data_IF_103413458336
#
_entry.id   IF_103413458336
#
_cell.length_a   1.000
_cell.length_b   1.000
_cell.length_c   1.000
_cell.angle_alpha   90.00
_cell.angle_beta   90.00
_cell.angle_gamma   90.00
#
_symmetry.space_group_name_H-M   'P 1'
#
loop_
_entity.id
_entity.type
_entity.pdbx_description
1 polymer ?
#
# COMPACT_ATOMS: atom_id res chain seq x y z
N UNK A 1 48.03 59.86 33.28
CA UNK A 1 47.34 59.00 32.00
C UNK A 1 47.27 57.81 31.13
N UNK A 2 45.96 57.46 31.71
CA UNK A 2 46.08 56.30 31.59
C UNK A 2 45.28 55.83 30.39
N UNK A 3 45.38 55.33 29.22
CA UNK A 3 45.21 54.77 27.94
C UNK A 3 43.87 53.34 28.50
N UNK A 4 42.07 53.88 27.68
CA UNK A 4 41.94 52.88 27.88
C UNK A 4 41.20 51.96 26.11
N UNK A 5 41.72 50.80 26.45
CA UNK A 5 41.62 50.08 24.95
C UNK A 5 40.63 49.56 24.94
N UNK A 6 39.58 50.07 24.52
CA UNK A 6 38.25 49.96 24.20
C UNK A 6 38.29 48.40 22.92
N UNK A 7 38.14 47.46 23.75
CA UNK A 7 38.19 46.07 22.68
C UNK A 7 36.38 46.12 22.08
N UNK A 8 36.24 46.07 20.92
CA UNK A 8 35.24 45.75 20.46
C UNK A 8 34.83 44.70 19.89
N UNK A 9 33.90 44.08 20.36
CA UNK A 9 33.86 42.40 19.91
C UNK A 9 33.08 42.23 19.25
N UNK A 10 33.27 42.26 17.95
CA UNK A 10 32.63 41.98 16.76
C UNK A 10 31.96 40.63 16.74
N UNK A 11 30.65 40.41 17.33
CA UNK A 11 29.89 39.26 17.39
C UNK A 11 29.15 38.88 15.58
N UNK A 12 30.16 37.76 15.12
CA UNK A 12 29.62 37.85 13.87
C UNK A 12 28.70 36.66 14.37
N UNK A 13 27.13 37.40 14.27
CA UNK A 13 26.05 36.14 13.57
C UNK A 13 25.86 36.01 12.67
N UNK A 14 26.78 34.32 12.56
CA UNK A 14 26.98 33.32 11.49
C UNK A 14 25.22 33.26 11.45
N UNK A 15 24.51 33.72 10.43
CA UNK A 15 22.91 33.52 9.62
C UNK A 15 23.60 31.75 9.21
N UNK A 16 23.00 30.61 10.12
CA UNK A 16 22.74 29.44 9.69
C UNK A 16 22.15 29.88 8.14
N UNK A 17 23.05 29.34 7.22
CA UNK A 17 21.86 29.27 6.10
C UNK A 17 21.48 28.28 5.94
N UNK A 18 20.10 27.56 6.56
CA UNK A 18 19.03 26.91 6.47
C UNK A 18 18.92 26.25 4.94
N UNK A 19 19.89 26.42 3.99
CA UNK A 19 19.47 25.53 2.72
C UNK A 19 19.96 24.28 2.09
N UNK A 20 20.99 23.62 3.68
CA UNK A 20 21.15 22.02 3.19
C UNK A 20 19.57 21.38 3.18
N UNK A 21 19.89 20.78 2.62
CA UNK A 21 18.71 19.61 1.68
C UNK A 21 19.06 18.28 2.14
N UNK A 22 18.63 18.35 3.51
CA UNK A 22 19.11 16.79 4.51
C UNK A 22 18.26 15.76 4.28
N UNK A 23 17.36 15.55 3.77
CA UNK A 23 16.49 14.82 3.36
C UNK A 23 16.80 13.72 2.34
N UNK A 24 18.33 14.38 1.36
CA UNK A 24 18.62 13.58 0.84
C UNK A 24 20.35 12.75 1.09
N UNK A 25 20.66 13.46 2.17
CA UNK A 25 21.59 13.14 3.16
C UNK A 25 21.39 11.95 3.65
N UNK A 26 22.28 10.79 3.30
CA UNK A 26 21.80 9.95 4.37
C UNK A 26 22.53 9.22 5.77
N UNK A 27 23.32 10.25 6.20
CA UNK A 27 23.52 10.38 7.14
C UNK A 27 22.94 10.75 8.53
N UNK A 28 21.99 11.52 8.06
CA UNK A 28 20.67 11.99 8.80
C UNK A 28 20.10 10.86 9.08
N UNK A 29 19.69 10.91 10.36
CA UNK A 29 18.45 9.86 10.96
C UNK A 29 17.14 9.86 9.89
N UNK A 30 16.36 8.90 9.94
CA UNK A 30 15.37 8.73 8.81
C UNK A 30 13.87 10.46 9.78
N UNK A 31 13.71 10.20 10.85
CA UNK A 31 13.27 11.40 11.34
C UNK A 31 13.38 12.84 10.73
N UNK A 32 15.06 13.16 11.07
CA UNK A 32 15.09 14.69 10.74
C UNK A 32 15.31 14.83 8.83
N UNK A 33 15.40 13.78 8.36
CA UNK A 33 15.10 13.29 7.19
C UNK A 33 13.37 13.48 6.70
N UNK A 34 12.67 12.83 7.17
CA UNK A 34 11.25 12.66 6.82
C UNK A 34 10.67 14.71 7.63
N UNK A 35 10.93 15.23 8.41
CA UNK A 35 11.19 16.68 8.99
C UNK A 35 11.41 17.12 7.61
N UNK A 36 12.40 17.33 7.18
CA UNK A 36 13.07 18.23 6.33
C UNK A 36 12.43 18.13 5.17
N UNK A 37 11.70 16.75 4.65
CA UNK A 37 11.06 16.24 3.76
C UNK A 37 9.72 17.04 3.32
N UNK A 38 9.15 16.42 5.09
CA UNK A 38 7.55 17.13 4.79
C UNK A 38 7.70 18.88 4.71
N UNK A 39 7.85 19.19 5.82
CA UNK A 39 8.67 20.94 5.72
C UNK A 39 8.42 21.68 4.04
N UNK A 40 8.85 20.55 2.91
CA UNK A 40 9.47 21.23 1.70
C UNK A 40 8.21 20.39 0.63
N UNK A 41 7.62 19.95 1.37
CA UNK A 41 6.53 19.84 0.27
C UNK A 41 5.00 20.30 0.19
N UNK A 42 4.51 20.49 -0.77
CA UNK A 42 3.14 21.34 -0.73
C UNK A 42 2.34 20.09 -0.81
N UNK A 43 1.04 20.45 -0.80
CA UNK A 43 0.08 20.17 -0.19
C UNK A 43 -0.07 19.20 -1.40
N UNK A 44 -0.07 19.40 -2.91
CA UNK A 44 -0.17 18.34 -4.01
C UNK A 44 1.08 17.36 -3.63
N UNK A 45 2.11 17.71 -3.68
CA UNK A 45 3.19 16.61 -3.43
C UNK A 45 2.78 15.81 -2.59
N UNK A 46 1.99 16.46 -1.17
CA UNK A 46 1.76 15.20 -0.38
C UNK A 46 0.70 14.68 -0.90
N UNK A 47 -0.30 14.60 -1.05
CA UNK A 47 -1.15 13.87 -1.75
C UNK A 47 -1.00 13.13 -2.82
N UNK A 48 0.21 13.91 -3.89
CA UNK A 48 0.64 12.35 -4.59
C UNK A 48 1.06 11.38 -4.10
N UNK A 49 1.85 11.65 -2.52
CA UNK A 49 1.92 10.51 -2.00
C UNK A 49 1.46 9.52 -1.63
N UNK A 50 -0.01 9.59 -1.68
CA UNK A 50 -1.17 9.00 -1.14
C UNK A 50 -1.49 8.13 -3.16
N UNK A 51 -1.31 8.20 -3.85
CA UNK A 51 -1.60 8.18 -5.20
C UNK A 51 -0.84 6.92 -5.79
N UNK A 52 -1.67 6.27 -6.16
CA UNK A 52 -1.01 4.79 -6.97
C UNK A 52 -1.94 4.83 -8.42
N UNK A 53 -0.61 4.39 -9.42
CA UNK A 53 -1.55 3.91 -10.85
C UNK A 53 -0.96 2.31 -10.85
N UNK A 54 -1.64 1.98 -11.90
CA UNK A 54 -0.82 0.65 -12.86
C UNK A 54 0.39 0.70 -13.59
N UNK A 55 1.44 0.10 -13.86
CA UNK A 55 2.56 -0.04 -14.67
C UNK A 55 1.86 0.14 -15.94
N UNK A 56 2.38 1.15 -16.78
CA UNK A 56 2.08 1.71 -18.30
C UNK A 56 2.22 0.56 -19.39
N UNK A 57 2.60 -0.35 -19.19
CA UNK A 57 2.87 -1.30 -19.98
C UNK A 57 1.35 -2.69 -19.50
N UNK A 58 1.04 -2.58 -17.95
CA UNK A 58 -0.04 -3.49 -18.34
C UNK A 58 -1.70 -2.27 -18.33
N UNK A 59 -1.29 -1.09 -18.90
CA UNK A 59 -2.76 -0.49 -19.12
C UNK A 59 -2.43 -0.23 -20.30
N UNK A 60 -3.83 -0.67 -21.11
CA UNK A 60 -4.44 -0.75 -22.80
C UNK A 60 -4.48 1.17 -22.18
N UNK A 61 -4.46 1.68 -23.61
CA UNK A 61 -4.50 2.48 -24.30
C UNK A 61 -5.72 1.97 -25.23
N UNK A 62 -6.91 2.20 -24.09
CA UNK A 62 -8.26 1.28 -24.40
C UNK A 62 -9.08 2.51 -24.73
N UNK A 63 -9.87 2.64 -25.69
CA UNK A 63 -10.96 3.26 -26.05
C UNK A 63 -11.48 4.44 -25.25
N UNK A 64 -11.31 5.42 -25.42
CA UNK A 64 -12.16 6.94 -24.03
C UNK A 64 -13.87 6.32 -24.26
N UNK A 65 -14.46 5.15 -24.91
CA UNK A 65 -15.89 4.79 -24.87
C UNK A 65 -15.90 3.93 -24.28
N UNK A 66 -15.59 2.74 -23.59
CA UNK A 66 -15.45 1.62 -22.71
C UNK A 66 -16.45 2.52 -21.00
N UNK A 67 -17.23 2.12 -21.21
CA UNK A 67 -18.29 1.77 -19.49
C UNK A 67 -17.39 1.62 -18.32
N UNK A 68 -17.87 2.34 -17.47
CA UNK A 68 -17.33 2.08 -15.78
C UNK A 68 -17.71 0.53 -16.15
N UNK A 69 -18.79 -0.20 -16.40
CA UNK A 69 -19.35 -1.82 -16.68
C UNK A 69 -18.06 -2.34 -17.31
N UNK A 70 -18.04 -2.07 -18.55
CA UNK A 70 -17.20 -2.59 -19.15
C UNK A 70 -15.63 -2.60 -18.72
N UNK A 71 -14.96 -1.98 -18.14
CA UNK A 71 -13.74 -1.97 -17.08
C UNK A 71 -13.75 -2.54 -16.13
N UNK A 72 -14.98 -2.30 -15.33
CA UNK A 72 -15.01 -3.49 -14.20
C UNK A 72 -15.21 -5.23 -14.69
N UNK A 73 -15.77 -5.44 -16.06
CA UNK A 73 -15.57 -6.79 -16.72
C UNK A 73 -14.62 -7.17 -17.70
N UNK A 74 -13.75 -6.02 -17.62
CA UNK A 74 -12.34 -6.48 -18.45
C UNK A 74 -11.38 -6.60 -17.62
N UNK A 75 -11.01 -8.24 -18.45
CA UNK A 75 -9.77 -8.99 -17.88
C UNK A 75 -8.46 -8.16 -17.49
N UNK A 76 -8.34 -8.19 -16.52
CA UNK A 76 -7.21 -7.55 -15.64
C UNK A 76 -6.37 -6.48 -16.11
N UNK A 77 -7.15 -5.51 -16.96
CA UNK A 77 -5.91 -4.36 -18.00
C UNK A 77 -6.57 -3.48 -17.29
N UNK A 78 -6.17 -2.61 -16.44
CA UNK A 78 -6.36 -0.77 -16.68
C UNK A 78 -6.73 -0.43 -17.47
N UNK A 79 -7.37 0.78 -17.68
CA UNK A 79 -8.14 1.57 -18.54
C UNK A 79 -8.24 3.04 -17.51
N UNK A 80 -7.75 4.16 -18.10
CA UNK A 80 -8.25 5.36 -17.29
C UNK A 80 -8.96 6.23 -18.46
N UNK A 81 -10.15 6.43 -18.38
CA UNK A 81 -10.76 7.15 -19.33
C UNK A 81 -10.22 8.49 -19.75
N UNK A 82 -9.77 8.78 -20.56
CA UNK A 82 -9.41 10.14 -21.03
C UNK A 82 -7.30 10.42 -20.72
N UNK A 83 -7.21 9.80 -20.03
CA UNK A 83 -5.71 9.87 -19.49
C UNK A 83 -4.62 8.62 -20.72
N UNK A 84 -4.05 9.25 -20.94
CA UNK A 84 -2.92 8.31 -21.94
C UNK A 84 -1.46 8.11 -21.17
N UNK A 85 -0.80 6.76 -21.17
CA UNK A 85 0.54 6.30 -20.68
C UNK A 85 1.09 8.06 -21.15
N UNK A 86 1.73 8.55 -21.64
CA UNK A 86 2.38 9.72 -22.10
C UNK A 86 2.01 10.83 -20.84
N UNK A 87 0.61 10.83 -21.04
CA UNK A 87 0.22 12.22 -19.63
C UNK A 87 0.58 11.24 -18.23
N UNK A 88 0.20 9.93 -17.93
CA UNK A 88 0.95 9.55 -16.64
C UNK A 88 2.64 9.27 -16.24
N UNK A 89 3.04 9.61 -17.85
CA UNK A 89 4.68 9.15 -17.22
C UNK A 89 4.96 10.85 -17.16
N UNK A 90 4.43 12.13 -17.55
CA UNK A 90 4.39 13.51 -17.26
C UNK A 90 4.08 13.55 -15.67
N UNK A 91 2.77 12.61 -15.31
CA UNK A 91 2.44 13.21 -14.03
C UNK A 91 3.28 12.68 -12.88
N UNK A 92 4.26 11.38 -13.61
CA UNK A 92 5.34 11.21 -12.49
C UNK A 92 6.39 12.40 -12.55
N UNK A 93 6.71 12.88 -13.77
CA UNK A 93 8.11 13.61 -13.79
C UNK A 93 7.55 14.82 -12.95
N UNK A 94 6.28 15.04 -13.13
CA UNK A 94 6.13 16.89 -11.93
C UNK A 94 5.42 16.19 -10.60
N UNK A 95 5.92 14.81 -10.18
CA UNK A 95 5.64 14.49 -9.05
C UNK A 95 4.05 14.18 -8.44
N UNK A 96 3.10 14.04 -9.28
CA UNK A 96 2.25 13.88 -8.93
C UNK A 96 1.35 12.28 -8.72
N UNK A 97 2.61 11.25 -8.22
CA UNK A 97 1.96 10.05 -8.53
C UNK A 97 3.27 10.04 -7.45
N UNK A 98 2.85 9.14 -6.13
CA UNK A 98 3.49 8.14 -5.31
C UNK A 98 4.34 6.82 -5.36
N UNK A 99 3.29 5.87 -6.31
CA UNK A 99 3.30 4.68 -6.45
C UNK A 99 2.56 4.15 -7.70
N UNK A 100 3.51 3.36 -7.68
CA UNK A 100 2.74 2.14 -8.56
C UNK A 100 2.52 0.75 -8.61
N UNK A 101 1.61 0.15 -9.15
CA UNK A 101 1.40 -1.32 -8.80
C UNK A 101 1.76 -1.88 -10.35
N UNK A 102 2.09 -3.77 -10.21
CA UNK A 102 1.81 -3.87 -11.36
C UNK A 102 2.78 -3.32 -12.57
N UNK A 103 4.08 -3.07 -12.21
CA UNK A 103 5.21 -3.13 -12.72
C UNK A 103 5.44 -4.64 -13.31
N UNK A 104 5.72 -4.52 -14.78
CA UNK A 104 6.02 -6.15 -14.59
C UNK A 104 7.31 -6.54 -15.64
N UNK A 105 8.05 -5.55 -15.72
CA UNK A 105 9.33 -5.35 -16.28
C UNK A 105 10.59 -4.69 -15.19
N UNK A 106 11.73 -4.68 -15.43
CA UNK A 106 12.36 -4.11 -14.98
C UNK A 106 12.61 -3.06 -15.46
N UNK A 107 12.72 -2.69 -17.54
CA UNK A 107 12.87 -1.79 -17.67
C UNK A 107 12.08 -1.02 -17.23
N UNK A 108 10.93 -0.73 -17.14
CA UNK A 108 9.51 -0.20 -17.38
C UNK A 108 9.83 0.33 -15.58
N UNK A 109 10.12 -0.30 -14.37
CA UNK A 109 10.47 0.31 -13.08
C UNK A 109 11.72 0.96 -13.53
N UNK A 110 12.86 0.70 -13.82
CA UNK A 110 14.05 2.14 -14.23
C UNK A 110 13.27 3.50 -14.56
N UNK A 111 12.63 3.06 -16.05
CA UNK A 111 12.34 4.40 -16.67
C UNK A 111 11.27 4.89 -15.79
N UNK A 112 10.60 4.38 -15.29
CA UNK A 112 9.72 5.01 -14.01
C UNK A 112 10.33 5.84 -13.04
N UNK A 113 11.17 5.01 -12.33
CA UNK A 113 12.28 6.02 -11.52
C UNK A 113 12.74 7.23 -11.80
N UNK A 114 13.22 6.93 -13.56
CA UNK A 114 14.22 7.90 -14.22
C UNK A 114 13.19 9.15 -14.13
N UNK A 115 12.25 8.81 -14.23
CA UNK A 115 10.95 10.43 -14.44
C UNK A 115 10.85 11.01 -13.16
N UNK A 116 10.73 9.96 -12.07
CA UNK A 116 10.54 10.41 -10.62
C UNK A 116 12.02 11.35 -10.44
N UNK A 117 12.69 10.85 -10.61
CA UNK A 117 13.71 11.48 -10.50
C UNK A 117 14.25 13.14 -11.35
N UNK A 118 13.03 13.88 -12.05
CA UNK A 118 12.80 14.78 -12.78
C UNK A 118 12.05 15.58 -11.70
N UNK A 119 10.82 15.16 -10.85
CA UNK A 119 10.28 16.07 -10.35
C UNK A 119 11.12 17.30 -8.69
N UNK A 120 10.57 18.13 -8.97
CA UNK A 120 11.19 19.05 -7.73
C UNK A 120 11.93 18.24 -6.85
N UNK A 121 11.14 17.26 -5.94
CA UNK A 121 11.44 16.85 -4.55
C UNK A 121 12.80 15.35 -4.86
N UNK A 122 12.51 14.63 -5.95
CA UNK A 122 13.34 13.75 -6.42
C UNK A 122 12.89 12.29 -5.61
N UNK A 123 11.60 12.16 -4.99
CA UNK A 123 11.02 11.18 -4.44
C UNK A 123 10.74 9.93 -5.27
N UNK A 124 11.80 9.03 -5.05
CA UNK A 124 11.24 7.85 -5.97
C UNK A 124 9.80 6.94 -5.56
N UNK A 125 9.89 6.33 -6.37
CA UNK A 125 8.71 5.61 -6.49
C UNK A 125 8.08 4.47 -5.88
N UNK A 126 7.23 4.04 -4.75
CA UNK A 126 7.11 3.07 -4.08
C UNK A 126 6.22 2.02 -5.54
N UNK A 127 7.05 0.94 -5.94
CA UNK A 127 6.20 -0.11 -7.19
C UNK A 127 5.87 -1.50 -6.07
N UNK A 128 4.74 -1.51 -6.01
CA UNK A 128 3.83 -2.42 -5.56
C UNK A 128 3.40 -3.60 -6.59
N UNK A 129 3.64 -4.90 -6.13
CA UNK A 129 3.07 -6.17 -7.09
C UNK A 129 2.14 -7.32 -6.37
N UNK A 130 1.59 -7.78 -6.91
CA UNK A 130 0.78 -9.03 -6.38
C UNK A 130 1.78 -10.68 -6.45
N UNK A 131 2.51 -10.78 -5.01
CA UNK A 131 3.51 -11.93 -5.31
C UNK A 131 2.88 -12.81 -4.27
N UNK A 132 1.81 -13.15 -4.16
CA UNK A 132 1.02 -14.23 -3.11
C UNK A 132 2.26 -15.45 -3.07
N UNK A 133 2.20 -16.36 -4.13
CA UNK A 133 3.08 -17.40 -3.34
C UNK A 133 3.91 -17.52 -5.04
N UNK A 134 5.45 -16.74 -4.86
CA UNK A 134 6.62 -15.90 -5.48
C UNK A 134 5.93 -15.25 -6.38
N UNK A 135 6.78 -14.33 -7.36
CA UNK A 135 6.85 -12.91 -8.21
C UNK A 135 6.48 -13.56 -9.61
N UNK A 136 4.79 -14.24 -9.64
CA UNK A 136 4.29 -15.32 -10.69
C UNK A 136 3.70 -14.45 -11.80
N UNK A 137 3.26 -12.89 -11.39
CA UNK A 137 3.23 -11.98 -12.66
C UNK A 137 4.49 -11.50 -13.51
N UNK A 138 5.25 -12.41 -13.08
CA UNK A 138 6.72 -11.94 -13.94
C UNK A 138 7.05 -12.58 -14.74
N UNK A 139 7.55 -12.30 -16.05
CA UNK A 139 8.16 -13.82 -16.72
C UNK A 139 9.33 -14.25 -15.94
N UNK A 140 9.57 -15.51 -15.80
CA UNK A 140 10.87 -16.05 -15.52
C UNK A 140 11.31 -16.25 -14.11
N UNK A 141 9.95 -16.05 -13.45
CA UNK A 141 10.36 -16.03 -11.76
C UNK A 141 9.78 -17.28 -11.13
N UNK A 142 10.17 -17.27 -10.22
CA UNK A 142 9.24 -18.53 -9.31
C UNK A 142 8.09 -18.74 -8.82
N UNK A 143 7.31 -19.65 -9.22
CA UNK A 143 6.09 -20.01 -8.91
C UNK A 143 5.93 -21.55 -7.51
N UNK A 144 5.40 -20.75 -6.46
CA UNK A 144 5.67 -21.56 -5.20
C UNK A 144 4.54 -22.17 -5.31
N UNK A 145 4.52 -23.58 -4.38
CA UNK A 145 2.59 -23.76 -3.98
C UNK A 145 1.79 -22.94 -3.70
N UNK A 146 0.48 -22.78 -3.27
CA UNK A 146 -0.40 -21.98 -2.99
C UNK A 146 0.04 -21.86 -1.71
N UNK A 147 -0.49 -20.84 -0.82
CA UNK A 147 -0.71 -20.99 0.76
C UNK A 147 -1.37 -21.92 1.31
N UNK A 148 -2.35 -22.19 1.02
CA UNK A 148 -3.26 -23.16 1.12
C UNK A 148 -2.43 -24.37 1.05
N UNK A 149 -1.75 -25.17 0.48
CA UNK A 149 -0.58 -25.68 0.01
C UNK A 149 0.15 -25.95 1.10
N UNK A 150 0.91 -24.80 1.01
CA UNK A 150 2.05 -24.48 2.54
C UNK A 150 1.41 -24.98 3.58
N UNK A 151 0.27 -24.25 3.91
CA UNK A 151 -0.26 -24.61 4.89
C UNK A 151 -0.43 -25.58 5.61
N UNK A 152 -0.65 -27.03 4.64
CA UNK A 152 -0.75 -28.34 4.49
C UNK A 152 0.57 -28.95 5.06
N UNK A 153 1.84 -28.36 4.99
CA UNK A 153 3.17 -28.50 4.99
C UNK A 153 3.16 -28.75 6.81
N UNK A 154 2.51 -27.78 7.76
CA UNK A 154 2.69 -27.55 8.76
C UNK A 154 3.97 -27.32 8.97
N UNK A 155 4.94 -26.27 8.34
CA UNK A 155 6.25 -26.08 8.08
C UNK A 155 6.46 -24.73 8.08
N UNK A 156 6.57 -24.05 9.39
CA UNK A 156 6.55 -22.55 8.88
C UNK A 156 8.38 -22.08 8.75
N UNK A 157 9.17 -22.75 9.01
CA UNK A 157 10.28 -22.63 8.11
C UNK A 157 10.43 -22.34 6.59
N UNK A 158 9.70 -23.14 6.02
CA UNK A 158 9.42 -23.35 4.36
C UNK A 158 8.83 -21.88 4.06
N UNK A 159 7.40 -21.59 4.78
CA UNK A 159 6.90 -20.07 4.08
C UNK A 159 7.53 -19.04 4.80
N UNK A 160 8.72 -18.86 5.62
CA UNK A 160 9.58 -17.83 5.66
C UNK A 160 10.45 -18.15 5.01
N UNK A 161 11.22 -19.29 4.25
CA UNK A 161 12.62 -19.23 3.23
C UNK A 161 11.76 -18.71 1.82
N UNK A 162 10.63 -19.50 1.60
CA UNK A 162 9.55 -18.79 0.69
C UNK A 162 9.22 -16.86 0.15
N UNK A 163 9.36 -16.93 1.73
CA UNK A 163 9.24 -15.03 1.74
C UNK A 163 10.26 -14.50 1.27
N UNK A 164 11.64 -14.73 1.49
CA UNK A 164 12.57 -14.81 1.71
C UNK A 164 13.16 -14.42 -0.03
N UNK A 165 12.64 -15.56 -0.52
CA UNK A 165 13.39 -16.05 -2.01
C UNK A 165 12.34 -15.10 -2.75
N UNK A 166 11.17 -14.96 -2.46
CA UNK A 166 10.05 -13.82 -3.40
C UNK A 166 10.65 -12.32 -3.06
N UNK A 167 10.53 -11.75 -1.94
CA UNK A 167 11.70 -11.04 -1.61
C UNK A 167 12.61 -10.59 -2.95
N UNK A 168 13.88 -11.13 -3.18
CA UNK A 168 14.96 -11.38 -3.69
C UNK A 168 14.43 -11.49 -5.48
N UNK A 169 13.11 -12.11 -6.02
CA UNK A 169 12.79 -12.00 -6.92
C UNK A 169 12.44 -10.12 -7.30
N UNK A 170 11.29 -10.04 -6.40
CA UNK A 170 10.55 -8.94 -6.52
C UNK A 170 11.61 -7.53 -6.39
N UNK A 171 12.66 -7.66 -5.91
CA UNK A 171 13.33 -6.53 -5.57
C UNK A 171 14.37 -6.75 -7.27
N UNK A 172 14.77 -8.18 -7.30
CA UNK A 172 15.50 -7.74 -8.51
C UNK A 172 15.01 -7.50 -10.03
N UNK A 173 13.37 -7.39 -9.55
CA UNK A 173 12.66 -6.39 -10.99
C UNK A 173 12.11 -5.51 -10.57
N UNK A 174 12.81 -4.50 -9.68
CA UNK A 174 12.41 -3.26 -9.33
C UNK A 174 10.75 -2.87 -8.72
N UNK A 175 10.33 -4.11 -7.92
CA UNK A 175 9.50 -3.44 -6.95
C UNK A 175 10.02 -3.78 -5.51
N UNK A 176 9.65 -3.10 -4.78
CA UNK A 176 9.80 -2.82 -3.52
C UNK A 176 8.21 -3.29 -2.36
N UNK A 177 7.31 -3.14 -2.88
CA UNK A 177 6.41 -3.70 -2.00
C UNK A 177 6.04 -4.86 -2.58
N UNK A 178 5.45 -5.99 -1.86
CA UNK A 178 4.94 -7.16 -2.20
C UNK A 178 3.24 -7.40 -1.77
N UNK A 179 1.98 -7.58 -2.40
CA UNK A 179 0.93 -7.44 -1.81
C UNK A 179 0.85 -8.93 -1.24
N UNK A 180 1.37 -9.46 0.39
CA UNK A 180 1.29 -10.83 0.63
C UNK A 180 1.61 -10.44 2.31
N UNK A 181 1.57 -11.28 2.82
CA UNK A 181 0.57 -12.26 3.05
C UNK A 181 -1.04 -12.13 2.99
N UNK A 182 -1.57 -13.19 2.27
CA UNK A 182 -3.50 -13.25 2.44
C UNK A 182 -3.09 -14.25 4.27
N UNK A 183 -4.11 -12.78 5.03
CA UNK A 183 -4.04 -13.65 6.25
C UNK A 183 -5.80 -13.80 6.72
N UNK A 184 -6.86 -13.90 5.54
CA UNK A 184 -7.47 -14.00 5.56
C UNK A 184 -7.61 -15.48 6.06
N UNK A 185 -8.88 -15.68 7.14
CA UNK A 185 -9.30 -16.99 7.76
C UNK A 185 -10.62 -17.34 6.74
N UNK A 186 -10.53 -19.17 6.11
CA UNK A 186 -11.72 -19.11 5.31
C UNK A 186 -12.24 -20.11 6.16
N UNK A 187 -13.82 -19.26 5.43
CA UNK A 187 -14.76 -19.81 6.84
C UNK A 187 -15.87 -20.34 5.79
N UNK A 188 -16.03 -19.65 4.69
CA UNK A 188 -16.71 -20.20 3.24
C UNK A 188 -16.05 -20.33 2.01
N UNK A 189 -15.97 -21.71 1.85
CA UNK A 189 -15.06 -22.33 0.65
C UNK A 189 -15.50 -21.89 -0.65
N UNK A 190 -17.58 -21.20 -0.67
CA UNK A 190 -17.29 -20.65 -2.19
C UNK A 190 -17.06 -19.31 -2.16
N UNK A 191 -16.30 -18.76 -1.35
CA UNK A 191 -15.86 -17.45 -1.72
C UNK A 191 -14.48 -17.14 -2.85
N UNK A 192 -13.95 -18.25 -3.40
CA UNK A 192 -13.53 -18.44 -4.47
C UNK A 192 -11.74 -18.13 -4.09
N UNK A 193 -11.30 -17.74 -3.20
CA UNK A 193 -9.98 -16.84 -3.07
C UNK A 193 -9.15 -18.11 -1.68
N UNK A 194 -9.92 -19.34 -1.81
CA UNK A 194 -9.39 -20.06 -0.91
C UNK A 194 -7.88 -20.82 -1.10
N UNK A 195 -7.42 -20.74 -2.63
CA UNK A 195 -6.29 -21.11 -2.70
C UNK A 195 -5.06 -19.87 -2.33
N UNK A 196 -5.66 -18.46 -1.86
CA UNK A 196 -4.59 -17.40 -1.42
C UNK A 196 -4.64 -17.39 0.13
N UNK A 197 -4.99 -18.45 0.87
CA UNK A 197 -5.32 -18.22 2.25
C UNK A 197 -4.48 -19.70 2.74
N UNK A 198 -3.93 -19.24 3.84
CA UNK A 198 -3.29 -20.40 5.28
C UNK A 198 -3.92 -21.38 5.12
N UNK A 199 -5.72 -21.25 5.15
CA UNK A 199 -6.89 -22.10 5.54
C UNK A 199 -7.57 -21.69 6.92
N UNK A 200 -8.56 -22.43 7.52
CA UNK A 200 -9.47 -22.01 8.77
C UNK A 200 -8.94 -21.40 9.39
N UNK A 201 -7.89 -21.90 10.23
CA UNK A 201 -7.08 -21.90 11.66
C UNK A 201 -6.93 -20.62 11.98
N UNK A 202 -7.25 -19.77 12.76
CA UNK A 202 -6.64 -18.29 12.89
C UNK A 202 -5.34 -18.46 13.70
N UNK A 203 -5.36 -19.43 14.64
CA UNK A 203 -3.65 -19.53 15.06
C UNK A 203 -2.92 -19.84 13.78
N UNK A 204 -3.29 -20.83 12.98
CA UNK A 204 -2.41 -21.39 11.84
C UNK A 204 -2.40 -20.26 10.54
N UNK A 205 -2.81 -19.11 10.65
CA UNK A 205 -3.22 -18.41 9.14
C UNK A 205 -2.46 -17.48 9.80
N UNK A 206 -2.35 -16.88 10.73
CA UNK A 206 -1.33 -15.70 12.06
C UNK A 206 -0.03 -16.32 12.32
N UNK A 207 0.34 -17.64 12.59
CA UNK A 207 1.91 -18.03 12.30
C UNK A 207 2.07 -17.88 10.86
N UNK A 208 1.81 -18.68 9.75
CA UNK A 208 2.36 -18.26 8.57
C UNK A 208 2.38 -17.11 7.75
N UNK A 209 1.76 -16.23 8.38
CA UNK A 209 1.59 -14.64 7.66
C UNK A 209 2.52 -14.35 8.66
N UNK A 210 2.41 -14.34 9.91
CA UNK A 210 4.41 -14.27 10.11
C UNK A 210 5.35 -14.42 9.81
N UNK A 211 5.68 -15.55 9.35
CA UNK A 211 6.50 -16.27 8.85
C UNK A 211 7.28 -15.84 7.59
N UNK A 212 6.09 -15.54 6.51
CA UNK A 212 5.99 -15.03 5.09
C UNK A 212 6.57 -13.06 5.53
N UNK A 213 5.63 -12.56 6.45
CA UNK A 213 6.16 -11.15 6.86
C UNK A 213 7.46 -11.47 6.86
N UNK A 214 7.96 -11.76 8.00
CA UNK A 214 9.93 -12.00 8.45
C UNK A 214 10.39 -12.80 7.07
N UNK A 215 10.38 -13.20 6.46
CA UNK A 215 11.12 -13.54 5.01
C UNK A 215 11.14 -12.52 4.23
N UNK A 216 9.64 -11.49 4.17
CA UNK A 216 9.68 -10.79 2.82
C UNK A 216 10.59 -9.46 3.19
N UNK A 217 10.44 -8.80 4.66
CA UNK A 217 10.89 -7.77 5.38
C UNK A 217 12.25 -8.18 5.78
N UNK A 218 12.58 -9.25 6.17
CA UNK A 218 13.91 -9.48 6.90
C UNK A 218 13.97 -8.36 8.33
N UNK A 219 14.99 -8.61 8.93
CA UNK A 219 15.53 -7.85 10.38
C UNK A 219 16.06 -6.67 10.25
N UNK A 220 16.70 -6.39 8.91
CA UNK A 220 17.51 -4.91 8.30
C UNK A 220 16.59 -5.19 6.68
N UNK A 221 15.98 -4.12 7.28
CA UNK A 221 15.35 -3.19 5.62
C UNK A 221 16.19 -2.30 4.81
N UNK A 222 17.55 -2.37 5.53
CA UNK A 222 18.83 -1.82 4.24
C UNK A 222 19.02 -2.52 2.65
N UNK A 223 19.02 -3.88 3.41
CA UNK A 223 19.51 -4.42 2.54
C UNK A 223 18.85 -4.53 0.85
N UNK A 224 18.83 -5.20 -0.06
CA UNK A 224 18.69 -5.75 -1.24
C UNK A 224 17.78 -6.83 -1.38
N UNK A 225 17.44 -7.19 -0.54
CA UNK A 225 17.27 -8.71 -0.66
C UNK A 225 15.54 -8.86 -0.27
N UNK A 226 14.91 -7.84 0.43
CA UNK A 226 13.85 -7.44 1.07
C UNK A 226 13.01 -6.53 0.95
N UNK A 227 11.48 -6.68 0.85
CA UNK A 227 10.34 -5.80 0.00
C UNK A 227 9.12 -5.24 1.39
N UNK A 228 8.71 -4.61 1.42
CA UNK A 228 7.58 -4.12 2.43
C UNK A 228 6.45 -5.22 2.05
N UNK A 229 5.85 -5.85 3.28
CA UNK A 229 4.77 -6.99 2.80
C UNK A 229 3.30 -6.19 3.36
N UNK A 230 2.50 -7.08 2.54
CA UNK A 230 1.01 -6.35 2.65
C UNK A 230 0.08 -7.56 3.26
N UNK A 231 0.06 -7.03 5.19
CA UNK A 231 -1.60 -8.11 5.45
C UNK A 231 -2.68 -8.01 4.57
N UNK A 232 -3.31 -8.75 4.15
CA UNK A 232 -4.49 -8.61 3.44
C UNK A 232 -5.69 -9.34 3.45
N UNK A 233 -6.71 -9.60 3.51
CA UNK A 233 -7.89 -8.36 3.18
C UNK A 233 -7.79 -8.32 4.68
N UNK A 234 -8.12 -6.35 5.07
CA UNK A 234 -8.33 -6.39 6.74
C UNK A 234 -10.10 -5.33 6.29
N UNK A 235 -10.87 -6.68 6.43
CA UNK A 235 -10.85 -7.59 7.36
C UNK A 235 -12.11 -8.37 7.25
N UNK A 236 -12.33 -10.13 7.68
CA UNK A 236 -13.52 -10.73 7.30
C UNK A 236 -13.88 -10.69 6.01
N UNK A 237 -13.50 -10.63 5.17
CA UNK A 237 -14.19 -11.09 3.64
C UNK A 237 -14.28 -12.16 3.39
N UNK A 238 -13.97 -13.48 4.14
CA UNK A 238 -13.69 -14.76 3.56
C UNK A 238 -15.01 -15.76 3.97
N UNK A 239 -15.74 -14.75 4.86
CA UNK A 239 -16.95 -15.65 4.87
C UNK A 239 -18.50 -14.65 4.41
N UNK A 240 -18.66 -14.41 3.05
CA UNK A 240 -19.37 -13.36 2.60
C UNK A 240 -20.98 -14.24 3.09
N UNK A 241 -21.75 -14.01 2.93
CA UNK A 241 -23.16 -13.69 3.16
C UNK A 241 -24.02 -14.75 2.37
N UNK A 242 -23.63 -14.32 1.01
CA UNK A 242 -23.87 -15.53 0.19
C UNK A 242 -22.67 -16.19 -0.73
N UNK A 243 -21.67 -16.56 0.01
CA UNK A 243 -20.81 -16.83 -0.39
C UNK A 243 -19.26 -15.88 -1.71
N UNK A 244 -20.15 -15.13 -2.62
CA UNK A 244 -19.58 -14.55 -3.35
C UNK A 244 -18.31 -13.41 -2.40
N UNK A 245 -17.06 -13.61 -3.31
CA UNK A 245 -16.48 -12.40 -3.05
C UNK A 245 -16.61 -10.67 -3.12
N UNK A 246 -16.47 -10.05 -2.45
CA UNK A 246 -16.88 -8.74 -2.42
C UNK A 246 -18.27 -8.88 -1.49
N UNK A 247 -19.10 -9.34 -1.31
CA UNK A 247 -20.20 -9.47 -0.76
C UNK A 247 -20.53 -8.80 0.77
N UNK A 248 -21.57 -8.78 1.45
CA UNK A 248 -21.43 -8.50 2.66
C UNK A 248 -21.32 -9.18 3.91
N UNK A 249 -20.42 -8.43 4.89
CA UNK A 249 -20.18 -9.76 5.70
C UNK A 249 -21.07 -9.40 7.02
N UNK A 250 -22.24 -9.93 7.60
CA UNK A 250 -22.82 -9.65 8.61
C UNK A 250 -22.56 -10.71 9.96
N UNK A 251 -21.65 -9.88 10.85
CA UNK A 251 -20.99 -10.91 12.17
C UNK A 251 -20.62 -10.37 13.44
N UNK A 252 -20.89 -11.29 14.09
CA UNK A 252 -20.74 -10.21 15.98
C UNK A 252 -19.26 -10.07 15.72
N UNK A 253 -19.52 -8.68 17.00
CA UNK A 253 -18.37 -8.21 17.67
C UNK A 253 -17.16 -9.73 18.10
N UNK A 254 -17.99 -10.55 19.02
CA UNK A 254 -16.90 -11.73 19.41
C UNK A 254 -16.29 -12.40 18.07
N UNK A 255 -17.23 -12.89 17.30
CA UNK A 255 -16.20 -13.39 15.99
C UNK A 255 -15.19 -12.74 15.50
N UNK A 256 -15.76 -11.49 15.14
CA UNK A 256 -14.59 -10.30 14.44
C UNK A 256 -13.27 -10.65 15.20
N UNK A 257 -13.37 -10.67 16.69
CA UNK A 257 -11.92 -10.29 17.45
C UNK A 257 -11.49 -11.79 17.56
N UNK A 258 -11.99 -12.45 17.81
CA UNK A 258 -11.91 -14.05 18.14
C UNK A 258 -11.02 -14.84 17.13
N UNK A 259 -11.35 -14.57 15.95
CA UNK A 259 -11.30 -15.22 14.25
C UNK A 259 -10.30 -14.30 13.77
N UNK A 260 -10.55 -13.32 12.96
CA UNK A 260 -10.80 -12.35 11.90
C UNK A 260 -9.27 -11.32 12.32
N UNK A 261 -9.63 -10.84 13.63
CA UNK A 261 -8.79 -9.59 13.95
C UNK A 261 -7.39 -10.27 14.24
N UNK A 262 -7.23 -11.63 14.96
CA UNK A 262 -6.10 -12.19 15.41
C UNK A 262 -5.17 -12.29 14.74
N UNK A 263 -4.98 -12.94 12.98
CA UNK A 263 -3.74 -12.79 12.50
C UNK A 263 -3.62 -11.35 11.81
N UNK A 264 -4.36 -10.51 11.96
CA UNK A 264 -4.10 -8.81 11.94
C UNK A 264 -3.11 -8.33 13.13
N UNK A 265 -3.96 -8.63 14.14
CA UNK A 265 -3.10 -8.63 15.36
C UNK A 265 -1.33 -8.83 15.30
N UNK A 266 -1.66 -9.97 15.17
CA UNK A 266 -0.05 -10.99 15.00
C UNK A 266 0.69 -10.53 13.49
N UNK A 267 0.09 -9.57 12.73
CA UNK A 267 1.29 -9.26 11.73
C UNK A 267 1.46 -8.17 12.09
N UNK A 268 0.51 -7.49 12.91
CA UNK A 268 1.12 -5.88 13.54
C UNK A 268 2.54 -6.24 14.45
N UNK A 269 2.33 -7.38 15.19
CA UNK A 269 3.32 -7.38 15.87
C UNK A 269 4.51 -7.94 15.49
N UNK A 270 4.44 -8.43 14.28
CA UNK A 270 5.61 -8.73 13.26
C UNK A 270 6.38 -7.93 12.90
N UNK A 271 5.50 -6.75 13.15
CA UNK A 271 6.34 -5.52 12.34
C UNK A 271 5.92 -4.96 10.85
N UNK A 272 4.63 -5.64 10.44
CA UNK A 272 4.34 -5.25 8.87
C UNK A 272 4.38 -3.97 8.41
N UNK A 273 4.40 -3.45 8.01
CA UNK A 273 4.88 -1.88 7.41
C UNK A 273 3.59 -1.57 6.51
N UNK A 274 2.41 -2.24 5.89
CA UNK A 274 1.38 -2.37 5.37
C UNK A 274 0.54 -3.27 5.08
N UNK A 275 -1.07 -2.77 5.24
CA UNK A 275 -2.28 -3.35 4.97
C UNK A 275 -2.91 -2.94 4.50
N UNK A 276 -4.07 -4.22 3.45
CA UNK A 276 -4.91 -4.02 2.36
C UNK A 276 -6.29 -3.91 3.19
N UNK A 277 -7.31 -3.47 3.29
CA UNK A 277 -8.70 -3.36 3.43
C UNK A 277 -8.95 -4.21 2.32
N UNK A 278 -10.10 -5.16 3.12
CA UNK A 278 -11.00 -5.72 2.16
C UNK A 278 -12.22 -5.08 1.33
N UNK A 279 -12.72 -5.91 0.64
CA UNK A 279 -13.43 -5.44 -0.49
C UNK A 279 -14.55 -5.41 -0.27
N UNK A 280 -15.17 -5.77 1.19
CA UNK A 280 -16.75 -6.22 1.46
C UNK A 280 -17.23 -5.01 2.27
N UNK A 281 -18.25 -4.97 3.14
CA UNK A 281 -18.70 -4.11 4.12
C UNK A 281 -18.59 -5.34 4.65
N UNK A 282 -18.61 -4.71 6.49
CA UNK A 282 -18.58 -5.71 7.59
C UNK A 282 -20.55 -5.08 8.54
N UNK A 283 -20.94 -5.55 8.59
CA UNK A 283 -22.43 -5.14 9.30
C UNK A 283 -22.96 -3.53 9.01
N UNK A 284 -22.98 -3.40 7.19
CA UNK A 284 -23.57 -2.73 6.56
C UNK A 284 -22.33 -1.19 6.70
N UNK A 285 -21.17 -1.35 6.88
CA UNK A 285 -20.19 -0.57 6.63
C UNK A 285 -19.26 -1.03 5.86
N UNK A 286 -18.59 -0.34 4.24
CA UNK A 286 -17.24 -0.63 3.63
C UNK A 286 -15.84 -0.58 4.46
N UNK A 287 -15.31 -1.75 4.62
CA UNK A 287 -13.81 -1.75 5.15
C UNK A 287 -13.18 -0.74 5.08
N UNK A 288 -13.08 0.02 3.67
CA UNK A 288 -12.50 1.18 3.31
C UNK A 288 -13.03 2.54 3.84
N UNK A 289 -14.01 2.18 4.80
CA UNK A 289 -14.93 3.57 5.27
C UNK A 289 -14.78 3.19 7.12
N UNK A 290 -14.22 2.23 7.21
CA UNK A 290 -14.45 1.78 8.60
C UNK A 290 -13.58 2.20 9.52
N UNK A 291 -14.15 3.22 10.12
CA UNK A 291 -13.15 4.30 11.05
C UNK A 291 -13.04 3.24 12.17
N UNK A 292 -13.64 2.67 13.05
CA UNK A 292 -13.76 1.99 14.25
C UNK A 292 -12.75 0.91 14.13
N UNK A 293 -12.75 0.05 12.65
CA UNK A 293 -11.49 -0.73 12.37
C UNK A 293 -10.30 -0.44 12.00
N UNK A 294 -10.06 0.21 11.35
CA UNK A 294 -8.91 0.92 10.70
C UNK A 294 -8.46 2.00 11.48
N UNK A 295 -9.42 3.22 12.58
CA UNK A 295 -8.55 3.67 13.65
C UNK A 295 -8.21 3.07 14.87
N UNK A 296 -9.36 2.95 15.22
CA UNK A 296 -9.67 2.92 16.89
C UNK A 296 -9.13 1.45 17.26
N UNK A 297 -9.57 -0.18 16.16
CA UNK A 297 -8.72 -1.18 16.40
C UNK A 297 -7.03 -1.74 15.90
N UNK A 298 -6.95 -0.86 14.64
CA UNK A 298 -5.53 -1.20 14.20
C UNK A 298 -4.67 0.24 14.32
N UNK A 299 -5.05 0.49 14.89
CA UNK A 299 -4.14 1.79 15.30
C UNK A 299 -3.99 2.17 16.77
N UNK A 300 -5.04 2.48 17.42
CA UNK A 300 -5.06 2.67 18.76
C UNK A 300 -5.21 1.43 19.64
N UNK A 301 -5.66 0.67 19.09
CA UNK A 301 -5.64 -0.89 19.89
C UNK A 301 -4.50 -1.68 19.94
N UNK A 302 -3.96 -1.67 18.59
CA UNK A 302 -3.33 -2.91 17.83
C UNK A 302 -1.71 -2.40 17.65
N UNK A 303 -1.74 -1.10 17.91
CA UNK A 303 -0.14 0.03 17.56
C UNK A 303 0.54 0.39 15.93
N UNK A 304 -0.72 -0.14 15.35
CA UNK A 304 -0.46 -0.63 14.24
C UNK A 304 0.48 1.23 13.63
N UNK A 305 2.06 1.04 13.14
CA UNK A 305 2.02 2.33 12.70
C UNK A 305 2.54 2.23 11.12
N UNK A 306 2.03 0.90 10.39
CA UNK A 306 2.39 1.13 9.36
C UNK A 306 1.41 1.64 8.23
N UNK A 307 1.25 1.65 7.00
CA UNK A 307 0.24 2.31 6.41
C UNK A 307 -0.53 1.62 5.45
N UNK A 308 -1.89 2.14 5.24
CA UNK A 308 -3.13 0.97 4.48
C UNK A 308 -2.65 1.63 3.08
N UNK A 309 -3.21 0.90 1.93
CA UNK A 309 -3.25 0.67 0.94
C UNK A 309 -5.19 0.55 0.79
N UNK A 310 -5.56 0.99 -0.04
CA UNK A 310 -7.25 0.49 -0.09
C UNK A 310 -7.00 -0.73 -1.38
N UNK A 311 -8.12 -1.87 -1.56
CA UNK A 311 -7.70 -2.77 -2.73
C UNK A 311 -8.19 -2.21 -3.87
N UNK A 312 -8.30 -2.95 -5.08
CA UNK A 312 -8.65 -2.45 -6.63
C UNK A 312 -10.23 -1.56 -6.65
N UNK A 313 -9.73 -0.26 -7.06
CA UNK A 313 -10.96 0.58 -6.91
C UNK A 313 -11.59 0.44 -6.00
N UNK A 314 -11.40 0.62 -4.75
CA UNK A 314 -12.71 -0.10 -3.39
C UNK A 314 -12.93 1.31 -2.91
N UNK A 315 -11.99 2.46 -3.11
CA UNK A 315 -12.53 3.67 -2.78
C UNK A 315 -13.50 4.12 -3.28
N UNK A 316 -13.82 4.17 -4.82
CA UNK A 316 -14.57 4.00 -6.08
C UNK A 316 -15.66 3.21 -5.33
N UNK A 317 -16.19 2.59 -5.09
CA UNK A 317 -16.91 1.05 -4.89
C UNK A 317 -18.04 1.62 -3.49
N UNK A 318 -17.29 2.04 -3.02
CA UNK A 318 -18.12 3.09 -1.44
C UNK A 318 -19.17 4.12 -2.49
N UNK A 319 -19.18 4.33 -3.54
CA UNK A 319 -20.06 5.33 -4.44
C UNK A 319 -20.61 4.43 -5.23
N UNK A 320 -20.21 3.36 -6.24
CA UNK A 320 -20.61 2.69 -7.24
C UNK A 320 -21.35 1.24 -7.18
N UNK A 321 -21.00 1.17 -5.91
CA UNK A 321 -20.99 -0.20 -5.34
C UNK A 321 -22.09 -0.44 -4.29
N UNK A 322 -21.73 0.17 -3.28
CA UNK A 322 -21.86 -0.01 -1.55
C UNK A 322 -22.99 1.24 -1.88
N UNK A 323 -23.23 2.14 -2.49
CA UNK A 323 -24.10 2.89 -2.46
C UNK A 323 -24.16 3.64 -1.41
N UNK A 324 -22.82 4.28 -0.66
CA UNK A 324 -22.86 4.82 0.34
C UNK A 324 -22.80 6.57 0.18
N UNK A 325 -21.53 6.90 -0.54
CA UNK A 325 -21.36 8.04 -0.90
C UNK A 325 -21.95 8.55 -2.55
N UNK A 326 -22.34 9.75 -2.65
CA UNK A 326 -23.17 10.26 -3.69
C UNK A 326 -22.38 10.27 -4.93
N UNK A 327 -20.92 10.48 -4.64
CA UNK A 327 -19.66 10.96 -5.72
C UNK A 327 -18.27 10.43 -5.21
N UNK A 328 -17.61 10.15 -5.92
CA UNK A 328 -16.12 9.88 -5.69
C UNK A 328 -15.62 10.41 -4.51
N UNK A 329 -15.82 12.15 -4.51
CA UNK A 329 -15.04 13.11 -3.85
C UNK A 329 -15.50 12.41 -2.44
N UNK A 330 -16.84 12.54 -2.46
CA UNK A 330 -17.32 11.86 -0.88
C UNK A 330 -17.17 10.38 -0.90
N UNK A 331 -16.94 9.89 -0.83
CA UNK A 331 -16.15 8.33 -1.00
C UNK A 331 -14.70 8.57 -0.91
N UNK A 332 -14.33 9.91 -1.63
CA UNK A 332 -12.41 9.72 -0.63
C UNK A 332 -12.57 10.26 0.95
N UNK A 333 -13.48 11.36 1.06
CA UNK A 333 -13.74 12.05 2.40
C UNK A 333 -13.65 10.62 3.15
N UNK A 334 -14.99 9.72 3.18
CA UNK A 334 -15.06 8.82 3.83
C UNK A 334 -13.76 7.87 4.29
N UNK A 335 -13.32 7.48 2.87
CA UNK A 335 -11.81 6.74 3.43
C UNK A 335 -10.46 7.40 3.79
N UNK A 336 -10.71 8.78 3.48
CA UNK A 336 -9.19 9.16 4.12
C UNK A 336 -9.71 9.42 5.58
N UNK A 337 -11.04 9.99 5.77
CA UNK A 337 -11.10 10.19 7.69
C UNK A 337 -11.25 9.02 8.45
N UNK A 338 -11.56 7.70 7.65
CA UNK A 338 -11.31 6.69 8.38
C UNK A 338 -9.66 6.41 8.25
N UNK A 339 -9.09 6.88 7.60
CA UNK A 339 -7.75 6.22 7.59
C UNK A 339 -6.80 5.65 6.72
N UNK A 340 -7.68 5.84 5.66
CA UNK A 340 -7.10 5.22 4.44
C UNK A 340 -5.52 6.08 3.79
N UNK A 341 -4.43 5.20 3.65
CA UNK A 341 -3.07 6.43 3.18
C UNK A 341 -3.16 6.45 1.98
N UNK A 342 -3.37 5.16 1.37
CA UNK A 342 -2.95 5.17 0.10
C UNK A 342 -4.45 4.21 -0.95
N UNK A 343 -4.96 5.27 -2.33
CA UNK A 343 -5.97 4.75 -3.31
C UNK A 343 -5.11 3.66 -3.63
N UNK A 344 -5.63 2.76 -4.11
CA UNK A 344 -5.30 1.79 -5.24
C UNK A 344 -6.13 1.55 -6.07
N UNK A 345 -6.78 2.23 -7.00
CA UNK A 345 -5.44 3.19 -7.83
C UNK A 345 -6.54 3.81 -8.80
N UNK A 346 -5.98 5.19 -9.44
CA UNK A 346 -6.12 5.30 -10.53
C UNK A 346 -6.36 6.97 -10.65
N UNK A 347 -6.86 8.18 -11.48
CA UNK A 347 -6.92 9.35 -11.65
C UNK A 347 -8.00 10.09 -10.36
N UNK A 348 -7.84 11.49 -10.67
CA UNK A 348 -8.98 12.18 -9.74
C UNK A 348 -8.78 11.78 -8.35
N UNK A 349 -7.93 11.32 -7.53
CA UNK A 349 -7.66 11.21 -6.19
C UNK A 349 -7.25 12.26 -5.60
N UNK A 350 -5.95 12.85 -6.50
CA UNK A 350 -5.20 13.88 -5.78
C UNK A 350 -5.66 15.01 -6.27
N UNK A 351 -6.72 15.17 -7.43
CA UNK A 351 -7.59 16.58 -7.36
C UNK A 351 -8.64 16.84 -6.25
N UNK A 352 -8.95 15.64 -6.23
CA UNK A 352 -10.59 15.55 -5.50
C UNK A 352 -9.83 15.90 -3.44
N UNK A 353 -8.73 15.17 -3.39
CA UNK A 353 -8.25 15.19 -1.97
C UNK A 353 -7.97 16.68 -1.81
N UNK A 354 -6.86 17.39 -2.65
CA UNK A 354 -6.55 18.78 -2.59
C UNK A 354 -8.45 19.62 -2.25
N UNK A 355 -8.86 19.40 -3.41
CA UNK A 355 -10.20 20.22 -2.86
C UNK A 355 -11.04 19.61 -1.38
N UNK A 356 -10.77 18.45 -0.82
CA UNK A 356 -11.39 18.56 0.39
C UNK A 356 -10.51 19.13 1.60
N UNK A 357 -9.15 19.74 1.20
CA UNK A 357 -8.48 20.06 1.95
C UNK A 357 -8.53 21.58 2.16
N UNK A 358 -8.53 22.25 0.95
CA UNK A 358 -9.00 23.95 0.94
C UNK A 358 -10.76 24.45 1.16
#
# INVERSE_FOLDING_TARGET
MKKIILIIIVLTLGSCNNNEVKYLNKEYSIEVRLDDLMSRMTLEEKVAQMTQFVGLNYITDADRNMTAEEILNSDSRASYRGLLKKDIAQMVADGKIGSFLHVLTMREANRLQELAQKSRLKIPLLIGIDAIHGNGMVAGTTVYPSPISLASTFNENIVFKIGQETAKEVRAHGSHWAFTPNVDVLRDPRWGRVGETFGEDPYLVGNFGVQMIKGLQSDDFSGFDNVIACAKHFVAGSEPVNGLNVSPMDISERSLREIYLKPFKRAVDAGVYSVMAAHNEINGIPAHMHKELLTDVMRNEFDFEGFYVSDWLDINRINVLHKIAKDFKEAIYYAVDAGMDMNMHGPNFLENVIELVE
#
